data_IF_786569216341
#
_entry.id   IF_786569216341
#
_cell.length_a   1.000
_cell.length_b   1.000
_cell.length_c   1.000
_cell.angle_alpha   90.00
_cell.angle_beta   90.00
_cell.angle_gamma   90.00
#
_symmetry.space_group_name_H-M   'P 1'
#
loop_
_entity.id
_entity.type
_entity.pdbx_description
1 polymer ?
#
# COMPACT_ATOMS: atom_id res chain seq x y z
N UNK A 1 -40.50 28.18 4.38
CA UNK A 1 -39.53 27.44 4.30
C UNK A 1 -39.81 26.45 5.06
N UNK A 2 -39.81 25.17 4.58
CA UNK A 2 -39.60 23.34 5.62
C UNK A 2 -38.69 23.80 6.08
N UNK A 3 -38.22 23.55 7.67
CA UNK A 3 -37.12 23.17 8.74
C UNK A 3 -36.47 22.08 8.00
N UNK A 4 -35.12 22.01 7.90
CA UNK A 4 -34.69 20.87 7.69
C UNK A 4 -34.81 20.02 8.92
N UNK A 5 -35.04 18.59 8.44
CA UNK A 5 -34.75 17.53 9.54
C UNK A 5 -34.06 17.59 10.42
N UNK A 6 -34.10 17.49 11.79
CA UNK A 6 -32.84 17.49 12.52
C UNK A 6 -32.47 15.47 13.09
N UNK A 7 -31.18 15.82 12.41
CA UNK A 7 -30.67 14.41 12.05
C UNK A 7 -30.58 14.38 13.43
N UNK A 8 -31.14 12.89 13.86
CA UNK A 8 -31.10 12.23 15.43
C UNK A 8 -29.74 11.90 15.80
N UNK A 9 -29.17 12.25 16.77
CA UNK A 9 -27.71 12.06 17.32
C UNK A 9 -27.46 10.35 17.16
N UNK A 10 -27.60 9.66 17.11
CA UNK A 10 -27.12 8.08 17.13
C UNK A 10 -27.56 7.84 18.42
N UNK A 11 -27.52 6.49 19.29
CA UNK A 11 -27.88 6.27 20.46
C UNK A 11 -26.25 5.99 20.91
N UNK A 12 -26.04 5.70 22.05
CA UNK A 12 -25.09 5.00 22.74
C UNK A 12 -24.68 3.73 22.27
N UNK A 13 -25.85 3.26 22.22
CA UNK A 13 -25.58 1.37 22.13
C UNK A 13 -24.92 1.18 20.67
N UNK A 14 -25.56 2.15 19.83
CA UNK A 14 -25.50 2.03 17.83
C UNK A 14 -23.62 2.61 18.23
N UNK A 15 -23.42 3.59 18.75
CA UNK A 15 -21.73 4.35 18.78
C UNK A 15 -21.08 3.09 19.48
N UNK A 16 -21.18 2.57 20.04
CA UNK A 16 -20.64 1.27 20.74
C UNK A 16 -20.45 0.13 19.49
N UNK A 17 -22.06 -0.08 19.35
CA UNK A 17 -21.83 -1.34 17.92
C UNK A 17 -20.55 -1.04 17.13
N UNK A 18 -20.96 0.28 16.43
CA UNK A 18 -19.57 1.04 15.50
C UNK A 18 -18.26 0.53 15.63
N UNK A 19 -18.21 0.92 17.27
CA UNK A 19 -17.00 0.78 17.50
C UNK A 19 -16.35 -0.28 17.51
N UNK A 20 -16.80 -1.04 18.69
CA UNK A 20 -16.59 -2.56 18.47
C UNK A 20 -16.61 -3.38 17.20
N UNK A 21 -17.58 -3.22 15.75
CA UNK A 21 -17.35 -3.68 14.74
C UNK A 21 -16.40 -2.95 13.87
N UNK A 22 -16.06 -1.78 13.67
CA UNK A 22 -15.25 -1.26 12.88
C UNK A 22 -14.12 -0.89 13.09
N UNK A 23 -13.51 -0.70 14.43
CA UNK A 23 -12.52 -0.45 15.09
C UNK A 23 -12.26 -0.95 16.46
N UNK A 24 -12.72 -2.25 16.88
CA UNK A 24 -11.96 -2.99 18.02
C UNK A 24 -11.49 -2.28 19.21
N UNK A 25 -9.57 -1.85 19.16
CA UNK A 25 -9.13 -1.55 19.71
C UNK A 25 -9.51 0.32 20.46
N UNK A 26 -10.53 0.75 19.54
CA UNK A 26 -11.37 2.33 20.12
C UNK A 26 -12.33 1.83 20.82
N UNK A 27 -12.68 0.95 20.89
CA UNK A 27 -13.97 0.64 22.13
C UNK A 27 -13.05 0.86 23.29
N UNK A 28 -14.06 1.72 24.38
CA UNK A 28 -13.94 1.34 25.84
C UNK A 28 -13.56 -0.23 26.37
N UNK A 29 -11.92 -0.33 26.95
CA UNK A 29 -12.07 -1.27 27.35
C UNK A 29 -11.17 -2.27 26.63
N UNK A 30 -10.74 -1.80 25.23
CA UNK A 30 -9.79 -2.62 24.17
C UNK A 30 -8.56 -2.33 24.97
N UNK A 31 -7.93 -3.80 24.41
CA UNK A 31 -6.55 -4.27 24.71
C UNK A 31 -5.94 -4.71 23.69
N UNK A 32 -5.26 -3.60 22.97
CA UNK A 32 -4.59 -3.88 21.22
C UNK A 32 -4.18 -2.18 20.92
N UNK A 33 -2.87 -2.83 20.03
CA UNK A 33 -2.29 -1.40 19.40
C UNK A 33 -3.02 -1.14 18.22
N UNK A 34 -3.51 0.12 18.29
CA UNK A 34 -4.11 1.19 17.29
C UNK A 34 -3.67 1.24 15.87
N UNK A 35 -4.35 0.87 15.15
CA UNK A 35 -3.76 0.65 13.65
C UNK A 35 -3.69 1.88 12.58
N UNK A 36 -2.77 2.13 12.51
CA UNK A 36 -2.31 3.60 11.52
C UNK A 36 -3.06 3.44 10.20
N UNK A 37 -4.20 2.34 9.52
CA UNK A 37 -4.92 2.06 8.57
C UNK A 37 -6.15 3.18 8.61
N UNK A 38 -6.02 3.69 9.44
CA UNK A 38 -7.88 4.49 9.46
C UNK A 38 -7.66 5.91 8.17
N UNK A 39 -8.54 5.41 7.04
CA UNK A 39 -8.82 6.55 6.72
C UNK A 39 -9.80 7.99 7.00
N UNK A 40 -8.98 8.70 6.45
CA UNK A 40 -9.67 10.48 6.98
C UNK A 40 -11.37 10.37 7.22
N UNK A 41 -11.97 9.63 6.47
CA UNK A 41 -13.37 10.13 5.85
C UNK A 41 -13.87 9.01 7.41
N UNK A 42 -12.89 8.40 7.59
CA UNK A 42 -13.93 7.42 8.59
C UNK A 42 -13.62 7.93 10.45
N UNK A 43 -12.33 8.78 10.17
CA UNK A 43 -12.15 9.52 11.66
C UNK A 43 -13.20 10.56 12.04
N UNK A 44 -14.26 10.59 10.95
CA UNK A 44 -15.20 12.08 11.64
C UNK A 44 -16.28 10.89 11.82
N UNK A 45 -16.90 9.82 11.44
CA UNK A 45 -17.74 8.67 11.92
C UNK A 45 -17.28 8.09 13.92
N UNK A 46 -16.04 7.92 13.63
CA UNK A 46 -15.25 7.59 14.76
C UNK A 46 -15.06 8.77 16.17
N UNK A 47 -15.04 9.98 15.79
CA UNK A 47 -15.03 10.80 16.74
C UNK A 47 -16.33 11.29 17.21
N UNK A 48 -17.61 11.28 16.27
CA UNK A 48 -19.05 11.26 16.74
C UNK A 48 -19.90 10.18 17.03
N UNK A 49 -18.74 8.88 17.46
CA UNK A 49 -19.26 7.66 17.80
C UNK A 49 -18.50 7.95 19.33
N UNK A 50 -17.17 8.41 19.72
CA UNK A 50 -16.44 8.35 21.15
C UNK A 50 -17.27 10.18 21.99
N UNK A 51 -17.82 11.05 21.05
CA UNK A 51 -18.44 12.03 21.87
C UNK A 51 -19.99 11.88 22.11
N UNK A 52 -20.69 10.55 21.47
CA UNK A 52 -22.08 10.26 21.90
C UNK A 52 -21.43 9.47 23.38
N UNK A 53 -20.80 8.65 23.45
CA UNK A 53 -20.27 8.01 24.52
C UNK A 53 -19.77 8.79 25.77
N UNK A 54 -19.54 9.99 25.70
CA UNK A 54 -19.38 10.28 26.67
C UNK A 54 -17.62 10.34 27.51
N UNK A 55 -16.58 10.90 27.03
CA UNK A 55 -15.57 10.93 27.71
C UNK A 55 -16.05 11.52 29.35
N UNK A 56 -15.85 10.49 29.92
CA UNK A 56 -16.24 10.58 31.60
C UNK A 56 -14.80 11.10 32.11
N UNK A 57 -14.59 12.00 32.31
CA UNK A 57 -13.33 12.33 32.79
C UNK A 57 -12.35 11.69 33.63
N UNK A 58 -11.12 11.63 33.23
CA UNK A 58 -9.85 10.93 33.97
C UNK A 58 -9.56 12.16 34.80
N UNK A 59 -9.93 11.99 35.83
CA UNK A 59 -8.99 12.85 37.40
C UNK A 59 -8.11 13.36 37.28
N UNK A 60 -7.93 14.34 37.65
CA UNK A 60 -6.58 15.68 38.12
C UNK A 60 -5.21 13.98 38.25
N UNK A 61 -4.51 13.94 36.99
CA UNK A 61 -3.35 13.43 37.76
C UNK A 61 -2.09 14.40 37.27
N UNK A 62 -1.38 14.75 37.71
CA UNK A 62 -0.33 15.72 37.03
C UNK A 62 0.63 14.44 36.83
N UNK A 63 0.49 14.07 35.99
CA UNK A 63 1.62 13.31 35.34
C UNK A 63 2.22 14.34 34.60
N UNK A 64 3.50 14.44 34.89
CA UNK A 64 4.46 14.92 34.00
C UNK A 64 5.12 14.22 32.56
N UNK A 65 3.83 14.60 31.78
CA UNK A 65 3.75 13.97 30.68
C UNK A 65 5.36 14.53 29.82
N UNK A 66 6.03 13.81 29.28
CA UNK A 66 7.01 14.22 28.74
C UNK A 66 6.07 14.47 27.38
N UNK A 67 7.17 15.67 26.74
CA UNK A 67 6.77 16.53 25.86
C UNK A 67 6.43 15.39 24.53
N UNK A 68 5.26 15.75 24.11
CA UNK A 68 4.86 14.59 22.83
C UNK A 68 5.95 14.38 22.43
N UNK A 69 6.67 13.64 22.00
CA UNK A 69 7.99 13.70 20.93
C UNK A 69 7.15 13.45 19.39
N UNK A 70 7.38 14.43 19.11
CA UNK A 70 6.91 14.69 17.94
C UNK A 70 7.64 13.86 16.83
N UNK A 71 6.89 13.18 15.88
CA UNK A 71 7.83 12.19 14.75
C UNK A 71 8.50 13.23 14.31
N UNK A 72 9.74 12.29 13.95
CA UNK A 72 10.43 13.18 13.05
C UNK A 72 10.08 13.67 11.84
N UNK A 73 10.52 14.68 11.20
CA UNK A 73 9.74 15.12 9.92
C UNK A 73 10.27 13.97 8.96
N UNK A 74 9.47 13.72 7.71
CA UNK A 74 9.67 12.44 7.14
C UNK A 74 11.22 13.34 6.07
N UNK A 75 11.95 12.19 5.84
CA UNK A 75 12.84 12.43 5.13
C UNK A 75 12.79 11.69 3.99
N UNK A 76 12.01 11.71 2.95
CA UNK A 76 12.07 11.94 1.45
C UNK A 76 13.40 11.41 0.43
N UNK A 77 13.58 10.43 0.07
CA UNK A 77 14.51 10.05 -0.89
C UNK A 77 14.15 9.33 -1.76
N UNK A 78 14.72 9.11 -2.91
CA UNK A 78 14.31 8.40 -4.34
C UNK A 78 15.25 7.64 -4.47
N UNK A 79 14.62 6.10 -4.76
CA UNK A 79 14.73 5.02 -5.20
C UNK A 79 15.64 4.61 -6.61
N UNK A 80 16.88 5.00 -6.70
CA UNK A 80 17.22 4.18 -8.19
C UNK A 80 17.18 3.35 -8.82
N UNK A 81 16.15 2.39 -7.64
CA UNK A 81 16.52 1.08 -8.39
C UNK A 81 14.74 1.01 -8.44
N UNK A 82 13.79 1.35 -8.00
CA UNK A 82 12.71 1.04 -7.85
C UNK A 82 11.78 2.45 -8.45
N UNK A 83 12.50 3.44 -8.72
CA UNK A 83 12.01 5.06 -8.79
C UNK A 83 11.46 5.42 -8.32
N UNK A 84 11.23 4.96 -6.60
CA UNK A 84 10.13 5.64 -5.88
C UNK A 84 10.69 6.34 -5.03
N UNK A 85 9.71 7.53 -4.53
CA UNK A 85 9.98 8.42 -3.16
C UNK A 85 9.40 7.87 -2.15
N UNK A 86 10.74 7.16 -1.23
CA UNK A 86 10.56 6.73 -0.02
C UNK A 86 11.00 7.44 1.56
N UNK A 87 10.26 7.66 2.22
CA UNK A 87 10.56 8.27 3.58
C UNK A 87 12.02 6.96 4.31
N UNK A 88 12.84 7.63 4.44
CA UNK A 88 13.97 6.34 5.36
C UNK A 88 13.89 6.28 6.77
N UNK A 89 12.95 7.06 7.04
CA UNK A 89 12.51 6.80 8.25
C UNK A 89 11.37 5.98 8.47
N UNK A 90 10.60 5.36 7.43
CA UNK A 90 9.37 4.57 7.12
C UNK A 90 9.70 2.87 7.59
N UNK A 91 8.72 2.30 8.36
CA UNK A 91 9.19 1.06 8.61
C UNK A 91 8.41 0.08 8.24
N UNK A 92 8.30 -1.25 8.28
CA UNK A 92 7.74 -2.19 7.26
C UNK A 92 7.89 -2.67 6.15
N UNK A 93 6.78 -2.37 5.56
CA UNK A 93 6.70 -2.92 3.87
C UNK A 93 7.20 -1.61 3.14
N UNK A 94 7.01 -0.71 3.69
CA UNK A 94 7.23 0.64 2.81
C UNK A 94 8.63 0.91 2.81
N UNK A 95 9.40 0.59 4.06
CA UNK A 95 11.01 1.08 4.11
C UNK A 95 11.37 0.09 3.13
N UNK A 96 10.94 -1.22 2.06
CA UNK A 96 11.73 -2.02 1.15
C UNK A 96 11.16 -1.76 0.03
N UNK A 97 12.55 -1.63 -0.72
CA UNK A 97 12.58 -1.58 -2.70
C UNK A 97 11.62 -2.90 -2.88
N UNK A 98 10.57 -2.91 -3.40
CA UNK A 98 9.98 -3.99 -3.62
C UNK A 98 9.46 -3.91 -4.92
N UNK A 99 9.42 -4.25 -6.10
CA UNK A 99 9.74 -4.24 -7.72
C UNK A 99 8.81 -5.93 -7.97
N UNK A 100 7.83 -5.70 -8.21
CA UNK A 100 7.06 -7.42 -9.33
C UNK A 100 7.77 -7.53 -10.51
N UNK A 101 7.12 -9.53 -10.66
CA UNK A 101 7.63 -9.61 -12.00
C UNK A 101 7.08 -8.56 -12.95
N UNK A 102 8.10 -8.95 -14.32
CA UNK A 102 6.94 -8.63 -15.29
C UNK A 102 7.13 -9.83 -16.41
N UNK A 103 6.19 -9.82 -16.55
CA UNK A 103 5.23 -10.98 -17.53
C UNK A 103 5.60 -11.03 -19.35
N UNK A 104 6.06 -11.72 -20.21
CA UNK A 104 6.22 -11.59 -21.73
C UNK A 104 4.77 -11.35 -22.16
N UNK A 105 4.24 -10.44 -23.09
CA UNK A 105 2.46 -10.49 -23.89
C UNK A 105 2.84 -11.98 -24.22
N UNK A 106 3.58 -12.68 -24.85
CA UNK A 106 3.07 -13.70 -25.39
C UNK A 106 3.13 -15.07 -24.73
N UNK A 107 1.86 -15.63 -24.47
CA UNK A 107 1.35 -16.40 -23.55
C UNK A 107 1.32 -17.69 -23.92
N UNK A 108 2.14 -18.44 -23.49
CA UNK A 108 2.69 -19.87 -24.35
C UNK A 108 1.19 -21.02 -23.98
N UNK A 109 0.75 -21.69 -24.86
CA UNK A 109 -0.66 -22.58 -24.55
C UNK A 109 -0.08 -23.69 -23.39
N UNK A 110 -0.62 -23.52 -22.80
CA UNK A 110 -0.26 -24.78 -21.17
C UNK A 110 -1.23 -25.85 -21.53
N UNK A 111 -2.77 -25.86 -21.68
CA UNK A 111 -3.88 -26.53 -21.87
C UNK A 111 -4.82 -25.95 -23.26
N UNK A 112 -6.22 -26.67 -23.04
CA UNK A 112 -7.09 -26.01 -23.84
C UNK A 112 -7.73 -25.17 -23.20
N UNK A 113 -7.84 -23.86 -24.22
CA UNK A 113 -7.95 -22.54 -23.59
C UNK A 113 -7.10 -21.74 -22.30
N UNK A 114 -6.09 -22.40 -22.07
CA UNK A 114 -5.30 -21.76 -21.02
C UNK A 114 -4.08 -21.53 -21.56
N UNK A 115 -3.66 -20.14 -20.70
CA UNK A 115 -2.44 -19.68 -21.39
C UNK A 115 -1.46 -19.46 -20.16
N UNK A 116 -0.01 -19.65 -20.14
CA UNK A 116 1.18 -19.30 -19.10
C UNK A 116 2.18 -18.52 -19.76
N UNK A 117 1.91 -17.26 -19.11
CA UNK A 117 2.59 -16.62 -19.32
C UNK A 117 4.03 -16.15 -18.05
N UNK A 118 5.84 -16.66 -19.01
CA UNK A 118 6.35 -16.64 -17.89
C UNK A 118 7.32 -15.04 -17.66
N UNK A 119 7.74 -14.87 -16.77
CA UNK A 119 8.41 -13.63 -16.48
C UNK A 119 9.61 -13.46 -17.47
N UNK A 120 9.39 -12.54 -17.87
CA UNK A 120 10.85 -11.93 -18.89
C UNK A 120 12.38 -11.63 -17.77
N UNK A 121 11.88 -10.87 -16.24
CA UNK A 121 13.12 -10.10 -15.43
C UNK A 121 13.64 -11.00 -14.77
N UNK A 122 13.42 -12.53 -14.90
CA UNK A 122 14.32 -13.21 -13.98
C UNK A 122 13.52 -15.41 -14.10
N UNK A 123 14.31 -15.95 -13.83
CA UNK A 123 14.03 -17.60 -13.64
C UNK A 123 13.35 -18.11 -12.41
N UNK A 124 13.02 -17.67 -11.90
CA UNK A 124 12.35 -17.64 -10.55
C UNK A 124 11.27 -18.95 -10.41
N UNK A 125 10.83 -19.58 -11.23
CA UNK A 125 9.64 -20.16 -11.52
C UNK A 125 8.27 -19.93 -11.12
N UNK A 126 8.21 -18.57 -11.38
CA UNK A 126 6.84 -17.50 -10.72
C UNK A 126 6.18 -17.73 -12.54
N UNK A 127 4.89 -17.87 -12.42
CA UNK A 127 4.52 -17.65 -14.05
C UNK A 127 2.58 -16.77 -13.69
N UNK A 128 2.41 -16.98 -14.77
CA UNK A 128 0.90 -16.69 -15.06
C UNK A 128 -0.32 -17.08 -15.67
N UNK A 129 -1.10 -17.66 -15.23
CA UNK A 129 -2.03 -18.46 -15.88
C UNK A 129 -3.06 -17.68 -16.48
N UNK A 130 -3.52 -17.56 -17.58
CA UNK A 130 -5.04 -17.37 -18.03
C UNK A 130 -5.86 -18.44 -18.24
N UNK A 131 -7.08 -18.64 -17.90
CA UNK A 131 -8.14 -19.62 -18.12
C UNK A 131 -9.13 -19.14 -19.40
N UNK A 132 -9.50 -20.06 -20.12
CA UNK A 132 -10.07 -19.09 -20.90
C UNK A 132 -9.70 -17.62 -21.82
N UNK A 133 -8.58 -18.08 -22.60
CA UNK A 133 -7.80 -17.50 -22.82
C UNK A 133 -8.35 -15.72 -23.69
N UNK A 134 -8.27 -14.59 -22.97
CA UNK A 134 -8.23 -13.55 -23.61
C UNK A 134 -9.14 -12.93 -23.03
N UNK A 135 -9.91 -13.21 -21.60
CA UNK A 135 -10.78 -13.18 -20.63
C UNK A 135 -10.16 -11.94 -19.27
N UNK A 136 -8.57 -12.05 -19.82
CA UNK A 136 -8.49 -10.98 -18.48
C UNK A 136 -8.08 -11.18 -17.65
N UNK A 137 -8.57 -12.71 -16.63
CA UNK A 137 -8.74 -13.47 -15.43
C UNK A 137 -6.99 -14.08 -14.99
N UNK A 138 -6.32 -13.22 -14.72
CA UNK A 138 -4.79 -14.12 -14.95
C UNK A 138 -4.74 -14.01 -13.07
N UNK A 139 -4.15 -15.09 -12.93
CA UNK A 139 -3.40 -15.81 -11.87
C UNK A 139 -2.18 -16.07 -11.72
N UNK A 140 -1.55 -15.66 -10.59
CA UNK A 140 -0.29 -15.71 -10.19
C UNK A 140 0.12 -16.43 -9.88
N UNK A 141 0.70 -17.93 -9.80
CA UNK A 141 1.32 -18.92 -9.66
C UNK A 141 2.98 -18.97 -9.28
N UNK A 142 3.29 -19.94 -8.35
CA UNK A 142 4.27 -20.31 -7.90
C UNK A 142 5.04 -18.97 -7.13
N UNK A 143 6.30 -18.40 -8.10
CA UNK A 143 7.72 -17.19 -7.03
C UNK A 143 6.64 -16.17 -7.64
N UNK A 144 5.64 -16.17 -8.54
CA UNK A 144 4.97 -14.75 -9.12
C UNK A 144 4.50 -14.37 -7.95
N UNK A 145 3.75 -14.54 -6.84
CA UNK A 145 2.72 -14.31 -5.82
C UNK A 145 4.16 -13.24 -4.87
N UNK A 146 4.92 -12.81 -5.28
CA UNK A 146 6.11 -12.26 -4.16
C UNK A 146 6.96 -11.61 -5.40
N UNK A 147 7.28 -10.24 -4.80
CA UNK A 147 7.73 -9.53 -5.44
C UNK A 147 9.33 -9.91 -6.49
N UNK A 148 9.75 -9.73 -7.38
CA UNK A 148 10.97 -9.87 -8.09
C UNK A 148 11.66 -9.94 -7.38
N UNK A 149 12.19 -8.41 -6.82
CA UNK A 149 13.09 -8.09 -5.92
C UNK A 149 12.57 -7.29 -4.59
N UNK A 150 13.24 -7.86 -3.54
CA UNK A 150 13.17 -7.24 -2.38
C UNK A 150 14.31 -6.58 -1.30
N UNK A 151 14.62 -5.22 -1.77
CA UNK A 151 16.37 -4.66 -0.94
C UNK A 151 15.76 -3.88 -0.48
N UNK A 152 16.80 -3.26 0.30
CA UNK A 152 16.88 -1.91 0.90
C UNK A 152 16.37 -1.02 -0.20
N UNK A 153 15.92 0.49 -0.03
CA UNK A 153 15.85 1.44 -1.21
C UNK A 153 17.01 2.04 -1.19
N UNK A 154 17.75 2.23 -2.41
CA UNK A 154 18.80 3.00 -2.25
C UNK A 154 19.13 3.75 -3.25
N UNK A 155 19.87 5.46 -3.52
CA UNK A 155 19.93 6.30 -3.72
C UNK A 155 21.32 6.21 -5.02
N UNK A 156 22.01 5.10 -4.89
CA UNK A 156 23.48 4.85 -5.16
C UNK A 156 23.15 3.97 -6.51
N UNK A 157 23.48 4.97 -7.93
CA UNK A 157 23.00 3.85 -9.26
C UNK A 157 24.09 2.76 -9.17
N UNK A 158 25.33 2.94 -8.51
CA UNK A 158 26.38 1.67 -8.36
C UNK A 158 25.86 0.59 -7.69
N UNK A 159 25.05 0.66 -6.95
CA UNK A 159 24.23 -0.69 -6.17
C UNK A 159 23.51 -1.09 -6.66
N UNK A 160 22.75 -0.99 -7.66
CA UNK A 160 21.67 -1.54 -9.03
C UNK A 160 22.27 -2.33 -9.98
N UNK A 161 21.50 -3.41 -9.94
CA UNK A 161 21.59 -4.91 -10.86
C UNK A 161 20.63 -4.25 -12.32
N UNK A 162 21.25 -3.30 -13.12
CA UNK A 162 19.91 -3.42 -13.93
C UNK A 162 19.70 -4.47 -15.30
N UNK A 163 18.53 -4.88 -15.19
CA UNK A 163 18.42 -5.82 -16.25
C UNK A 163 17.16 -5.44 -16.83
N UNK A 164 17.02 -4.20 -17.97
CA UNK A 164 16.27 -3.68 -18.57
C UNK A 164 15.08 -4.20 -18.98
N UNK A 165 14.12 -4.24 -17.83
CA UNK A 165 13.24 -5.19 -18.01
C UNK A 165 12.08 -4.73 -16.69
N UNK A 166 12.37 -5.02 -15.53
CA UNK A 166 11.54 -4.43 -14.41
C UNK A 166 12.47 -3.40 -13.35
N UNK A 167 14.03 -3.53 -13.67
CA UNK A 167 14.75 -2.27 -13.33
C UNK A 167 15.62 -2.00 -13.97
N UNK A 168 15.29 -0.62 -14.41
CA UNK A 168 15.85 0.20 -15.41
C UNK A 168 16.22 1.43 -15.18
N UNK A 169 17.59 1.81 -15.58
CA UNK A 169 17.99 3.04 -15.48
C UNK A 169 17.31 4.58 -15.16
N UNK A 170 17.24 4.81 -14.07
CA UNK A 170 17.09 6.23 -13.94
C UNK A 170 17.23 7.57 -15.25
N UNK A 171 15.87 7.96 -15.74
CA UNK A 171 15.62 8.86 -16.60
C UNK A 171 15.66 10.29 -16.47
N UNK A 172 16.60 11.23 -16.21
CA UNK A 172 15.91 12.49 -15.21
C UNK A 172 15.43 13.61 -16.67
N UNK A 173 14.07 13.92 -15.89
CA UNK A 173 13.16 14.69 -17.05
C UNK A 173 13.51 15.82 -17.07
N UNK A 174 13.18 17.46 -17.12
CA UNK A 174 13.21 18.92 -17.47
C UNK A 174 13.37 19.57 -16.20
N UNK A 175 12.74 18.68 -15.11
CA UNK A 175 12.62 19.23 -13.85
C UNK A 175 13.65 18.76 -13.23
N UNK A 176 14.03 17.74 -13.49
CA UNK A 176 15.63 16.68 -12.56
C UNK A 176 14.21 15.91 -11.93
N UNK A 177 13.92 15.74 -12.06
CA UNK A 177 12.98 14.31 -11.33
C UNK A 177 13.24 12.89 -12.39
N UNK A 178 13.06 11.92 -11.96
CA UNK A 178 13.18 10.79 -13.02
C UNK A 178 11.29 10.51 -13.42
N UNK A 179 11.58 10.61 -14.80
CA UNK A 179 10.43 10.45 -15.59
C UNK A 179 9.80 9.23 -15.67
N UNK A 180 10.50 8.06 -15.27
CA UNK A 180 9.67 6.83 -15.21
C UNK A 180 8.49 6.80 -14.32
N UNK A 181 7.41 6.78 -14.39
CA UNK A 181 6.00 6.51 -13.77
C UNK A 181 5.80 4.90 -14.00
N UNK A 182 6.33 4.91 -12.53
CA UNK A 182 5.96 3.49 -11.79
C UNK A 182 4.56 3.41 -11.84
N UNK A 183 3.88 1.88 -12.55
CA UNK A 183 2.47 1.34 -12.11
C UNK A 183 2.18 1.72 -10.40
N UNK A 184 1.27 1.34 -10.23
CA UNK A 184 0.61 1.61 -8.88
C UNK A 184 0.66 0.40 -8.41
N UNK A 185 1.96 0.41 -8.10
CA UNK A 185 1.97 -1.32 -7.49
C UNK A 185 0.81 -1.55 -5.91
N UNK A 186 0.35 -0.85 -5.46
CA UNK A 186 -0.51 -0.98 -4.39
C UNK A 186 -1.87 -2.08 -4.94
N UNK A 187 -1.81 -2.21 -6.51
CA UNK A 187 -2.46 -3.13 -6.78
C UNK A 187 -1.59 -4.56 -7.64
N UNK A 188 -0.71 -4.59 -7.67
CA UNK A 188 0.30 -5.06 -8.50
C UNK A 188 1.10 -6.22 -7.92
N UNK A 189 0.65 -6.65 -6.89
CA UNK A 189 1.04 -8.17 -5.89
C UNK A 189 -0.31 -9.14 -6.18
N UNK A 190 -0.82 -8.52 -6.74
CA UNK A 190 -1.93 -9.32 -6.91
C UNK A 190 -2.59 -9.30 -8.47
N UNK A 191 -1.89 -8.16 -8.91
CA UNK A 191 -2.09 -8.37 -10.93
C UNK A 191 -0.69 -8.22 -11.42
N UNK A 192 -0.78 -8.91 -12.40
CA UNK A 192 0.51 -9.27 -13.50
C UNK A 192 1.06 -8.14 -13.55
N UNK A 193 2.10 -7.84 -13.89
CA UNK A 193 2.80 -6.88 -14.29
C UNK A 193 3.02 -7.26 -15.79
N UNK A 194 2.43 -7.02 -17.26
CA UNK A 194 3.28 -7.73 -18.66
C UNK A 194 4.01 -6.14 -19.19
N UNK A 195 3.92 -5.08 -18.95
CA UNK A 195 4.94 -3.74 -19.04
C UNK A 195 5.60 -3.09 -18.07
N UNK A 196 6.53 -2.75 -17.81
CA UNK A 196 7.09 -2.05 -16.79
C UNK A 196 7.36 -0.39 -16.98
N UNK A 197 7.20 0.49 -16.56
CA UNK A 197 7.03 1.93 -16.74
C UNK A 197 7.30 2.85 -18.30
N UNK A 198 6.79 3.32 -18.07
CA UNK A 198 6.10 4.33 -19.31
C UNK A 198 7.13 5.40 -19.27
N UNK A 199 7.44 5.89 -20.21
CA UNK A 199 8.23 7.06 -20.40
C UNK A 199 6.87 8.19 -20.45
N UNK A 200 6.97 9.17 -19.22
CA UNK A 200 6.35 10.60 -19.62
C UNK A 200 5.99 11.14 -20.76
#
# INVERSE_FOLDING_TARGET
MPKAPKTRSPSKTVALTYLNTVLPTYAPGATGSKSNRILEPDWVDIQKALDVLGRSDATDASSSHPAPIMPPEPKIEHCVRCHREYDINSHGREARCQIPHVFGEDGQLWGPDIRRYEPECCDDGGYVLEEDAGNGDYKLKGNAKRPCITHKHTTDPEKVEYNDCNVVECSPGPDGKCELEWLKMKDMFDTPAFTCNVYC
#
